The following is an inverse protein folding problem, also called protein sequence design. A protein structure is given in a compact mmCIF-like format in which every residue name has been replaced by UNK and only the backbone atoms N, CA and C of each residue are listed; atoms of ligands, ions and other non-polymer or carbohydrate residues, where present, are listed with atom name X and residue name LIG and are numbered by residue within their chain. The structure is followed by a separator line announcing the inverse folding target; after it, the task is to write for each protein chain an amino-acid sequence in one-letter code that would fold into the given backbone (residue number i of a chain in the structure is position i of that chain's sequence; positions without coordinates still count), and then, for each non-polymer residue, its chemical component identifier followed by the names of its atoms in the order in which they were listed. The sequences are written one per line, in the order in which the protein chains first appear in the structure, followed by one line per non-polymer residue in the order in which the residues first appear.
data_IF_702666300947
#
_entry.id   IF_702666300947
#
_cell.length_a   1.000
_cell.length_b   1.000
_cell.length_c   1.000
_cell.angle_alpha   90.00
_cell.angle_beta   90.00
_cell.angle_gamma   90.00
#
_symmetry.space_group_name_H-M   'P 1'
#
loop_
_entity.id
_entity.type
_entity.pdbx_description
1 polymer ?
#
# COMPACT_ATOMS: atom_id res chain seq x y z
N UNK A 1 -9.01 12.97 -38.86
CA UNK A 1 -9.66 13.75 -37.13
C UNK A 1 -8.17 12.95 -36.01
N UNK A 2 -7.65 13.24 -35.16
CA UNK A 2 -6.64 12.30 -34.31
C UNK A 2 -8.18 11.52 -33.76
N UNK A 3 -6.86 10.54 -33.03
CA UNK A 3 -8.48 9.52 -32.61
C UNK A 3 -7.73 9.04 -31.17
N UNK A 4 -8.52 9.28 -29.69
CA UNK A 4 -8.00 8.90 -28.38
C UNK A 4 -8.27 7.23 -28.44
N UNK A 5 -7.39 6.41 -28.28
CA UNK A 5 -7.04 5.06 -28.16
C UNK A 5 -7.24 4.44 -26.80
N UNK A 6 -6.95 5.35 -25.58
CA UNK A 6 -6.67 5.19 -24.30
C UNK A 6 -7.37 5.98 -23.63
N UNK A 7 -7.80 6.29 -22.38
CA UNK A 7 -8.28 6.93 -21.50
C UNK A 7 -8.11 6.29 -19.93
N UNK A 8 -7.91 7.09 -19.22
CA UNK A 8 -7.89 6.44 -17.64
C UNK A 8 -7.66 7.79 -17.24
N UNK A 9 -8.78 7.59 -15.75
CA UNK A 9 -9.26 8.52 -14.67
C UNK A 9 -8.34 8.09 -13.43
N UNK A 10 -8.16 8.95 -12.69
CA UNK A 10 -7.49 8.95 -11.39
C UNK A 10 -8.69 9.56 -10.38
N UNK A 11 -9.85 8.83 -10.13
CA UNK A 11 -11.30 9.51 -9.86
C UNK A 11 -11.18 9.28 -8.33
N UNK A 12 -10.32 8.30 -8.29
CA UNK A 12 -10.40 7.75 -6.39
C UNK A 12 -9.30 9.09 -5.88
N UNK A 13 -8.64 9.80 -6.26
CA UNK A 13 -7.96 10.98 -5.56
C UNK A 13 -8.66 12.22 -4.95
N UNK A 14 -8.57 12.82 -4.26
CA UNK A 14 -9.16 14.15 -3.99
C UNK A 14 -9.12 15.15 -4.82
N UNK A 15 -10.04 15.74 -5.00
CA UNK A 15 -10.92 16.33 -6.42
C UNK A 15 -9.39 17.20 -7.00
N UNK A 16 -8.79 18.00 -6.11
CA UNK A 16 -7.59 18.79 -6.37
C UNK A 16 -6.31 17.82 -7.24
N UNK A 17 -6.48 16.61 -7.07
CA UNK A 17 -5.27 15.48 -7.99
C UNK A 17 -6.07 14.95 -8.64
N UNK A 18 -7.06 14.65 -9.52
CA UNK A 18 -7.91 14.24 -10.15
C UNK A 18 -7.38 14.19 -11.89
N UNK A 19 -6.96 13.57 -12.28
CA UNK A 19 -6.38 13.29 -13.89
C UNK A 19 -6.77 12.53 -14.46
N UNK A 20 -7.33 13.13 -15.90
CA UNK A 20 -7.58 12.10 -16.86
C UNK A 20 -6.12 11.74 -17.96
N UNK A 21 -6.21 10.90 -18.36
CA UNK A 21 -4.81 10.66 -19.17
C UNK A 21 -5.23 10.31 -20.44
N UNK A 22 -4.98 10.73 -21.68
CA UNK A 22 -5.93 9.79 -22.79
C UNK A 22 -4.30 9.54 -23.51
N UNK A 23 -4.16 8.64 -24.40
CA UNK A 23 -3.08 8.60 -25.61
C UNK A 23 -4.26 8.85 -26.84
N UNK A 24 -3.39 9.90 -27.75
CA UNK A 24 -4.56 10.14 -28.87
C UNK A 24 -3.29 10.47 -29.79
N UNK A 25 -3.98 9.40 -31.01
CA UNK A 25 -3.22 9.28 -32.60
C UNK A 25 -3.69 10.34 -33.25
N UNK A 26 -2.51 10.67 -34.28
CA UNK A 26 -3.21 11.67 -35.09
C UNK A 26 -3.17 11.05 -35.96
N UNK A 27 -3.26 11.84 -37.51
CA UNK A 27 -3.37 11.53 -39.08
C UNK A 27 -2.82 10.71 -39.43
N UNK A 28 -1.08 11.27 -39.02
CA UNK A 28 -0.14 10.32 -39.42
C UNK A 28 0.37 9.21 -38.39
N UNK A 29 -0.29 9.01 -37.84
CA UNK A 29 -0.16 7.97 -36.52
C UNK A 29 0.92 8.00 -35.44
N UNK A 30 1.15 9.35 -35.08
CA UNK A 30 2.35 9.50 -33.88
C UNK A 30 1.32 9.74 -33.03
N UNK A 31 1.75 9.53 -31.57
CA UNK A 31 1.20 9.00 -30.26
C UNK A 31 1.32 10.34 -29.87
N UNK A 32 0.57 10.94 -28.87
CA UNK A 32 0.41 12.20 -27.85
C UNK A 32 -0.05 11.85 -26.74
N UNK A 33 0.31 12.18 -25.69
CA UNK A 33 -0.33 11.14 -24.15
C UNK A 33 -0.55 12.70 -23.54
N UNK A 34 -1.89 12.92 -23.29
CA UNK A 34 -2.37 14.31 -22.94
C UNK A 34 -2.94 13.65 -21.22
N UNK A 35 -2.41 14.85 -20.35
CA UNK A 35 -3.31 14.77 -18.74
C UNK A 35 -4.18 16.18 -19.02
N UNK A 36 -5.08 15.73 -18.34
CA UNK A 36 -6.32 16.98 -18.03
C UNK A 36 -6.55 16.74 -17.06
N UNK A 37 -7.06 17.94 -16.38
CA UNK A 37 -7.36 18.28 -15.02
C UNK A 37 -8.54 17.86 -15.01
N UNK A 38 -9.20 16.53 -14.21
CA UNK A 38 -10.12 16.30 -13.76
C UNK A 38 -11.52 17.03 -13.01
N UNK A 39 -10.58 17.77 -12.66
CA UNK A 39 -11.99 19.07 -12.19
C UNK A 39 -10.92 20.35 -12.08
N UNK A 40 -12.02 21.21 -11.57
CA UNK A 40 -11.17 22.63 -11.58
C UNK A 40 -10.49 23.17 -10.90
N UNK A 41 -10.20 22.04 -9.81
CA UNK A 41 -9.38 22.11 -8.53
C UNK A 41 -8.09 21.37 -8.46
N UNK A 42 -8.42 20.49 -9.79
CA UNK A 42 -7.22 19.94 -10.28
C UNK A 42 -5.93 20.46 -10.87
N UNK A 43 -6.64 21.99 -11.90
CA UNK A 43 -5.49 22.93 -12.48
C UNK A 43 -4.38 23.31 -12.18
N UNK A 44 -4.30 23.73 -10.82
CA UNK A 44 -2.91 23.94 -10.44
C UNK A 44 -1.85 23.12 -9.97
N UNK A 45 -2.33 21.56 -9.82
CA UNK A 45 -2.13 20.31 -10.22
C UNK A 45 -1.22 20.20 -11.32
N UNK A 46 -2.42 20.10 -12.37
CA UNK A 46 -1.51 19.56 -13.92
C UNK A 46 -0.76 20.97 -14.36
N UNK A 47 -0.95 21.91 -14.55
CA UNK A 47 -0.05 23.18 -14.33
C UNK A 47 1.50 22.73 -14.26
N UNK A 48 1.58 22.29 -12.78
CA UNK A 48 2.95 22.30 -11.91
C UNK A 48 3.66 20.92 -12.97
N UNK A 49 3.07 20.26 -13.44
CA UNK A 49 4.04 18.99 -13.83
C UNK A 49 4.81 19.52 -15.16
N UNK A 50 4.78 20.65 -15.74
CA UNK A 50 5.97 21.27 -16.65
C UNK A 50 6.81 22.06 -15.91
N UNK A 51 6.44 22.78 -14.22
CA UNK A 51 7.29 23.26 -13.82
C UNK A 51 8.49 21.96 -12.49
N UNK A 52 7.34 21.26 -12.75
CA UNK A 52 7.99 19.79 -11.94
C UNK A 52 9.21 19.06 -13.51
N UNK A 53 9.24 19.08 -14.38
CA UNK A 53 9.70 18.37 -15.40
C UNK A 53 10.98 19.30 -15.96
N UNK A 54 10.84 20.73 -15.64
CA UNK A 54 11.66 21.86 -15.67
C UNK A 54 12.92 21.36 -14.49
N UNK A 55 12.23 21.86 -13.30
CA UNK A 55 13.35 21.00 -12.13
C UNK A 55 13.91 19.91 -11.60
N UNK A 56 13.43 18.65 -12.40
CA UNK A 56 14.48 17.59 -12.60
C UNK A 56 14.94 17.24 -13.11
N UNK A 57 14.65 18.15 -14.93
CA UNK A 57 15.60 17.57 -16.09
C UNK A 57 16.83 18.81 -15.35
N UNK A 58 17.10 19.99 -14.60
CA UNK A 58 17.88 20.54 -13.87
C UNK A 58 19.15 19.37 -12.66
N UNK A 59 18.31 18.88 -11.89
CA UNK A 59 18.29 18.00 -10.77
C UNK A 59 19.21 16.75 -11.49
N UNK A 60 18.93 16.24 -12.29
CA UNK A 60 19.42 14.91 -13.03
C UNK A 60 20.14 15.18 -14.22
N UNK A 61 20.60 16.78 -14.36
CA UNK A 61 21.65 17.08 -15.76
C UNK A 61 22.81 16.25 -15.44
N UNK A 62 22.92 16.01 -16.81
CA UNK A 62 24.26 14.76 -16.94
C UNK A 62 24.52 13.34 -15.91
N UNK A 63 23.47 13.13 -16.10
CA UNK A 63 23.34 11.73 -15.45
C UNK A 63 22.45 10.74 -16.17
N UNK A 64 21.92 9.40 -16.39
CA UNK A 64 21.81 8.72 -17.16
C UNK A 64 20.04 8.72 -17.41
N UNK A 65 19.48 9.48 -15.94
CA UNK A 65 18.03 9.17 -15.82
C UNK A 65 17.48 10.76 -16.59
N UNK A 66 16.71 10.46 -17.41
CA UNK A 66 16.14 11.80 -18.45
C UNK A 66 14.41 11.66 -17.75
N UNK A 67 13.81 12.91 -18.13
CA UNK A 67 12.54 12.92 -17.83
C UNK A 67 12.03 13.25 -19.34
N UNK A 68 10.87 12.43 -19.72
CA UNK A 68 10.13 12.68 -20.64
C UNK A 68 9.43 14.63 -20.87
N UNK A 69 9.83 15.42 -22.14
CA UNK A 69 9.54 16.29 -21.69
C UNK A 69 7.88 16.60 -21.93
N UNK A 70 7.52 17.80 -21.70
CA UNK A 70 6.10 18.03 -21.50
C UNK A 70 6.29 19.67 -21.33
N UNK A 71 4.95 19.93 -22.15
CA UNK A 71 4.16 21.04 -22.34
C UNK A 71 2.80 21.88 -21.77
N UNK A 72 2.92 22.69 -20.78
CA UNK A 72 1.60 22.75 -20.81
C UNK A 72 0.81 23.84 -21.83
N UNK A 73 -0.55 23.58 -21.77
CA UNK A 73 -1.21 24.09 -22.63
C UNK A 73 -2.69 24.19 -22.21
N UNK A 74 -2.93 25.67 -22.66
CA UNK A 74 -4.65 26.30 -22.18
C UNK A 74 -5.51 25.81 -22.64
N UNK A 75 -6.30 25.48 -22.08
CA UNK A 75 -7.85 25.08 -22.57
C UNK A 75 -8.96 26.14 -22.36
N UNK A 76 -10.14 26.13 -23.20
CA UNK A 76 -11.56 27.24 -22.79
C UNK A 76 -11.79 26.78 -21.19
N UNK A 77 -11.55 25.46 -21.16
CA UNK A 77 -12.48 24.79 -19.74
C UNK A 77 -10.89 24.31 -18.89
N UNK A 78 -9.49 24.99 -17.96
CA UNK A 78 -8.73 24.49 -17.57
C UNK A 78 -7.53 24.17 -18.20
N UNK A 79 -6.60 23.55 -17.94
CA UNK A 79 -5.20 23.36 -18.57
C UNK A 79 -5.22 21.81 -18.97
N UNK A 80 -4.30 21.40 -19.55
CA UNK A 80 -3.93 20.20 -19.99
C UNK A 80 -2.49 20.29 -20.07
N UNK A 81 -1.51 19.11 -19.82
CA UNK A 81 0.21 18.66 -19.96
C UNK A 81 -0.03 17.43 -21.32
N UNK A 82 0.69 17.97 -22.22
CA UNK A 82 1.35 17.17 -23.13
C UNK A 82 2.53 16.56 -23.12
N UNK A 83 2.87 15.39 -23.46
CA UNK A 83 4.21 14.93 -23.78
C UNK A 83 4.36 14.10 -25.01
N UNK A 84 4.99 13.61 -25.31
CA UNK A 84 5.23 12.39 -26.16
C UNK A 84 5.13 11.27 -26.00
N UNK A 85 5.10 10.15 -26.70
CA UNK A 85 4.58 8.81 -25.66
C UNK A 85 5.88 8.10 -26.11
N UNK A 86 6.40 8.02 -25.13
CA UNK A 86 7.80 7.22 -24.94
C UNK A 86 7.51 5.52 -25.48
N UNK A 87 8.24 5.21 -26.34
CA UNK A 87 8.41 4.04 -26.98
C UNK A 87 9.91 3.18 -25.59
N UNK A 88 9.75 2.02 -25.67
CA UNK A 88 10.69 1.25 -25.12
C UNK A 88 10.03 -0.03 -23.93
N UNK A 89 10.98 -0.56 -23.57
CA UNK A 89 10.55 -1.27 -22.26
C UNK A 89 10.53 -1.08 -21.03
N UNK A 90 9.54 -0.99 -20.12
CA UNK A 90 9.65 -0.65 -19.09
C UNK A 90 10.66 -1.42 -18.19
N UNK A 91 11.31 -0.77 -17.01
CA UNK A 91 12.03 -1.75 -15.77
C UNK A 91 11.18 -2.77 -15.52
N UNK A 92 9.92 -2.69 -15.31
CA UNK A 92 9.03 -3.07 -14.63
C UNK A 92 9.07 -4.64 -15.59
N UNK A 93 8.48 -4.15 -16.60
CA UNK A 93 8.34 -5.38 -17.56
C UNK A 93 9.70 -6.25 -17.86
N UNK A 94 10.86 -5.51 -17.96
CA UNK A 94 12.19 -6.86 -17.83
C UNK A 94 12.10 -7.41 -16.35
N UNK A 95 11.96 -7.32 -15.41
CA UNK A 95 11.56 -7.75 -13.96
C UNK A 95 10.89 -8.90 -14.37
N UNK A 96 9.81 -8.40 -14.76
CA UNK A 96 8.41 -9.23 -14.95
C UNK A 96 8.95 -10.48 -15.65
N UNK A 97 9.47 -10.02 -16.74
CA UNK A 97 10.32 -10.99 -17.86
C UNK A 97 11.46 -12.40 -17.03
N UNK A 98 11.77 -11.58 -16.64
CA UNK A 98 13.40 -12.20 -15.83
C UNK A 98 12.90 -13.17 -15.11
N UNK A 99 11.67 -12.62 -13.55
CA UNK A 99 11.18 -13.51 -12.93
C UNK A 99 10.52 -14.46 -13.59
N UNK A 100 9.43 -14.20 -14.60
CA UNK A 100 8.75 -15.50 -15.38
C UNK A 100 9.87 -16.62 -15.76
N UNK A 101 10.62 -16.58 -15.84
CA UNK A 101 11.96 -16.98 -16.98
C UNK A 101 12.93 -17.87 -15.56
N UNK A 102 12.67 -17.63 -14.57
CA UNK A 102 13.81 -18.09 -13.41
C UNK A 102 14.74 -17.21 -13.51
N UNK A 103 15.29 -16.09 -14.20
CA UNK A 103 16.55 -15.33 -13.77
C UNK A 103 16.31 -14.31 -13.00
N UNK A 104 16.70 -14.79 -11.22
CA UNK A 104 16.73 -13.96 -10.47
C UNK A 104 18.01 -13.07 -10.65
N UNK A 105 19.18 -13.42 -11.32
CA UNK A 105 20.23 -13.02 -11.40
C UNK A 105 20.19 -11.43 -12.58
N UNK A 106 19.03 -11.50 -13.09
CA UNK A 106 19.07 -10.20 -14.33
C UNK A 106 17.63 -9.03 -13.34
N UNK A 107 17.06 -9.92 -12.30
CA UNK A 107 16.41 -9.32 -11.65
C UNK A 107 17.40 -8.32 -10.62
N UNK A 108 17.65 -9.39 -9.66
CA UNK A 108 18.88 -8.23 -8.40
C UNK A 108 20.06 -7.95 -9.49
N UNK A 109 19.97 -7.53 -10.70
CA UNK A 109 21.35 -6.76 -11.13
C UNK A 109 19.84 -5.13 -11.58
N UNK A 110 18.92 -5.75 -12.14
CA UNK A 110 18.10 -4.41 -12.32
C UNK A 110 17.62 -3.47 -10.69
N UNK A 111 17.12 -4.13 -9.77
CA UNK A 111 17.22 -3.60 -9.02
C UNK A 111 18.65 -2.91 -8.17
N UNK A 112 19.88 -3.60 -8.23
CA UNK A 112 20.61 -2.92 -7.54
C UNK A 112 21.40 -1.49 -8.82
N UNK A 113 21.15 -1.91 -10.07
CA UNK A 113 21.77 -0.58 -11.19
C UNK A 113 20.63 0.67 -11.34
N UNK A 114 19.36 0.44 -10.53
CA UNK A 114 18.79 1.69 -10.13
C UNK A 114 18.84 1.74 -8.99
N UNK A 115 18.97 1.12 -7.67
CA UNK A 115 19.57 1.58 -6.58
C UNK A 115 20.92 2.70 -6.94
N UNK A 116 21.78 1.90 -7.41
CA UNK A 116 23.08 2.83 -8.07
C UNK A 116 22.71 4.29 -8.34
N UNK A 117 21.87 4.18 -9.68
CA UNK A 117 21.87 5.64 -10.68
C UNK A 117 21.08 6.64 -9.87
N UNK A 118 19.99 6.01 -8.69
CA UNK A 118 19.04 6.98 -7.88
C UNK A 118 20.09 7.95 -6.69
N UNK A 119 20.76 6.94 -6.25
CA UNK A 119 21.76 7.55 -5.20
C UNK A 119 22.60 8.41 -5.57
N UNK A 120 23.12 7.83 -6.79
CA UNK A 120 24.16 8.90 -7.67
C UNK A 120 24.09 9.77 -8.35
N UNK A 121 22.58 10.37 -8.59
CA UNK A 121 21.91 11.38 -9.13
C UNK A 121 21.14 12.14 -8.12
N UNK A 122 20.86 13.93 -8.83
CA UNK A 122 19.71 14.54 -8.23
C UNK A 122 19.81 15.15 -7.31
N UNK A 123 21.45 15.43 -6.74
CA UNK A 123 21.76 16.08 -5.53
C UNK A 123 22.11 15.32 -4.89
N UNK A 124 22.67 15.74 -3.54
CA UNK A 124 23.01 15.01 -2.39
C UNK A 124 22.76 15.31 -0.77
N UNK A 125 21.76 16.28 -1.18
CA UNK A 125 21.32 17.24 0.09
C UNK A 125 21.10 16.34 1.51
N UNK A 126 20.94 17.09 2.56
CA UNK A 126 20.84 16.32 4.10
C UNK A 126 19.33 16.20 3.99
N UNK A 127 19.11 15.27 4.63
CA UNK A 127 17.43 15.56 5.27
C UNK A 127 17.06 16.50 6.04
N UNK A 128 16.09 17.32 5.51
CA UNK A 128 15.82 18.20 6.79
C UNK A 128 14.19 18.39 7.00
N UNK A 129 13.48 18.27 8.47
CA UNK A 129 12.64 17.66 8.34
C UNK A 129 11.44 19.29 7.75
N UNK A 130 11.31 19.33 7.00
CA UNK A 130 9.52 20.50 6.98
C UNK A 130 8.45 20.46 7.36
N UNK A 131 7.82 21.67 7.39
CA UNK A 131 6.20 21.54 7.36
C UNK A 131 5.91 20.90 5.89
N UNK A 132 5.85 21.18 4.87
CA UNK A 132 5.58 20.37 3.63
C UNK A 132 6.23 18.95 3.44
N UNK A 133 7.25 18.56 4.04
CA UNK A 133 7.10 17.27 4.22
C UNK A 133 6.50 16.25 5.27
N UNK A 134 6.14 17.31 6.73
CA UNK A 134 5.13 16.81 7.25
C UNK A 134 4.04 16.68 6.86
N UNK A 135 3.05 17.76 5.95
CA UNK A 135 2.21 17.95 5.49
C UNK A 135 1.81 16.92 4.67
N UNK A 136 2.89 16.10 3.88
CA UNK A 136 2.70 15.44 2.65
C UNK A 136 2.71 13.61 3.09
N UNK A 137 3.79 13.61 4.18
CA UNK A 137 4.22 12.24 4.73
C UNK A 137 4.26 11.87 6.00
N UNK A 138 3.60 12.54 6.72
CA UNK A 138 3.74 12.77 8.72
C UNK A 138 4.62 13.52 9.28
N UNK A 139 4.41 13.08 10.38
CA UNK A 139 5.51 12.58 11.44
C UNK A 139 7.04 12.14 11.05
N UNK A 140 7.79 13.13 11.17
CA UNK A 140 9.10 12.87 10.41
C UNK A 140 9.93 11.72 11.14
N UNK A 141 11.15 11.67 10.27
CA UNK A 141 12.21 10.40 11.05
C UNK A 141 13.58 11.78 11.83
N UNK A 142 14.28 11.71 11.83
CA UNK A 142 15.55 12.34 12.47
C UNK A 142 16.25 12.76 11.05
N UNK A 143 16.41 14.60 11.92
CA UNK A 143 17.25 14.99 11.04
C UNK A 143 18.48 14.50 10.51
N UNK A 144 19.62 14.74 9.46
CA UNK A 144 20.22 14.38 8.84
C UNK A 144 20.58 13.06 8.66
N UNK A 145 19.29 12.15 8.96
CA UNK A 145 19.62 10.79 8.57
C UNK A 145 19.71 10.15 7.07
N UNK A 146 19.42 10.88 6.05
CA UNK A 146 19.06 10.23 4.90
C UNK A 146 19.71 11.43 3.93
N UNK A 147 20.21 10.72 3.25
CA UNK A 147 21.08 11.85 1.67
C UNK A 147 19.57 11.83 0.81
N UNK A 148 18.98 13.25 0.30
CA UNK A 148 17.76 13.51 -0.13
C UNK A 148 18.89 13.90 -1.69
N UNK A 149 17.40 13.92 -2.45
CA UNK A 149 17.41 14.30 -4.07
C UNK A 149 17.50 15.72 -2.98
N UNK A 150 17.43 16.91 -4.05
CA UNK A 150 17.27 18.44 -4.20
C UNK A 150 16.08 18.32 -4.85
N UNK A 151 15.33 17.71 -5.96
CA UNK A 151 13.95 17.56 -6.10
C UNK A 151 13.61 16.33 -6.53
N UNK A 152 12.63 15.42 -5.55
CA UNK A 152 12.42 14.22 -5.37
C UNK A 152 11.02 13.73 -6.35
N UNK A 153 11.21 13.02 -7.40
CA UNK A 153 9.65 12.15 -7.62
C UNK A 153 9.61 11.09 -6.99
N UNK A 154 8.99 11.21 -6.12
CA UNK A 154 8.11 9.63 -5.35
C UNK A 154 7.46 8.50 -6.16
N UNK A 155 6.89 8.98 -7.47
CA UNK A 155 6.63 7.75 -8.26
C UNK A 155 7.73 7.51 -9.74
N UNK A 156 8.72 7.46 -9.31
CA UNK A 156 9.87 6.97 -10.48
C UNK A 156 10.20 5.53 -9.70
N UNK A 157 9.02 5.06 -9.69
CA UNK A 157 8.99 3.63 -9.69
C UNK A 157 9.32 2.54 -11.01
N UNK A 158 9.34 1.53 -10.96
CA UNK A 158 9.57 0.78 -11.72
C UNK A 158 8.90 0.58 -13.37
N UNK A 159 8.10 0.63 -13.17
CA UNK A 159 6.58 1.12 -14.12
C UNK A 159 6.98 2.19 -15.05
N UNK A 160 7.11 3.33 -14.36
CA UNK A 160 7.23 4.85 -14.81
C UNK A 160 8.72 4.97 -15.78
N UNK A 161 9.10 3.69 -15.49
CA UNK A 161 11.09 3.96 -16.13
C UNK A 161 11.02 3.22 -17.35
N UNK A 162 11.34 4.25 -18.35
CA UNK A 162 11.72 3.31 -19.59
C UNK A 162 13.06 3.27 -19.83
N UNK A 163 13.55 2.04 -20.69
CA UNK A 163 14.58 2.06 -21.19
C UNK A 163 14.86 2.24 -22.95
N UNK A 164 15.51 3.34 -23.50
CA UNK A 164 15.20 3.74 -24.76
C UNK A 164 16.35 2.51 -25.40
N UNK A 165 15.85 1.81 -26.25
CA UNK A 165 16.91 0.94 -26.95
C UNK A 165 17.68 1.32 -28.45
N UNK A 166 18.38 1.76 -28.08
CA UNK A 166 19.27 2.02 -29.37
C UNK A 166 20.94 0.86 -29.07
N UNK A 167 21.17 0.94 -30.26
CA UNK A 167 22.03 -0.12 -30.79
C UNK A 167 22.22 -1.39 -29.65
N UNK A 168 20.87 -2.50 -29.70
CA UNK A 168 21.21 -3.61 -29.42
C UNK A 168 21.85 -4.39 -28.15
N UNK A 169 21.96 -3.53 -26.97
CA UNK A 169 22.31 -4.11 -26.05
C UNK A 169 21.23 -4.69 -25.48
N UNK A 170 21.55 -5.86 -24.28
CA UNK A 170 20.76 -6.06 -23.51
C UNK A 170 20.08 -5.46 -22.64
N UNK A 171 19.28 -5.98 -21.65
CA UNK A 171 18.12 -5.39 -20.76
C UNK A 171 18.98 -4.92 -19.44
N UNK A 172 20.88 -5.36 -19.28
CA UNK A 172 21.73 -4.98 -18.90
C UNK A 172 22.52 -3.48 -19.32
N UNK A 173 22.06 -3.22 -20.33
CA UNK A 173 23.29 -2.36 -20.97
C UNK A 173 23.33 -0.82 -19.53
N UNK A 174 24.42 -1.12 -18.83
CA UNK A 174 24.29 -0.08 -17.85
C UNK A 174 24.93 1.85 -18.95
N UNK A 175 25.16 1.73 -19.81
CA UNK A 175 25.10 2.73 -20.95
C UNK A 175 23.61 2.94 -20.98
N UNK A 176 22.66 2.13 -20.96
CA UNK A 176 21.34 3.10 -21.86
C UNK A 176 20.70 3.94 -20.92
N UNK A 177 20.22 5.06 -21.86
CA UNK A 177 19.49 6.34 -20.87
C UNK A 177 17.96 5.78 -20.54
N UNK A 178 17.81 6.19 -19.34
CA UNK A 178 16.50 5.92 -18.40
C UNK A 178 15.23 6.82 -18.94
N UNK A 179 14.34 6.90 -19.63
CA UNK A 179 13.30 8.04 -19.78
C UNK A 179 12.13 7.80 -18.65
N UNK A 180 11.99 8.25 -17.78
CA UNK A 180 11.40 8.84 -16.85
C UNK A 180 9.78 9.09 -17.13
N UNK A 181 8.82 8.72 -16.90
CA UNK A 181 7.50 9.67 -16.99
C UNK A 181 6.71 9.21 -15.61
N UNK A 182 5.44 10.47 -15.63
CA UNK A 182 4.60 9.74 -14.64
C UNK A 182 5.15 10.71 -13.04
N UNK A 183 6.06 11.76 -13.69
CA UNK A 183 6.57 12.47 -12.26
C UNK A 183 5.35 13.59 -11.69
N UNK A 184 3.93 12.95 -11.52
CA UNK A 184 2.95 14.19 -11.09
C UNK A 184 3.64 14.26 -9.30
N UNK A 185 4.12 13.07 -9.09
CA UNK A 185 4.58 13.07 -7.84
C UNK A 185 5.62 13.92 -6.85
N UNK A 186 5.95 15.08 -7.66
CA UNK A 186 7.66 15.57 -7.72
C UNK A 186 7.33 16.68 -6.19
N UNK A 187 8.19 17.04 -5.69
CA UNK A 187 8.41 17.92 -4.35
C UNK A 187 9.46 18.38 -3.94
N UNK A 188 9.68 19.81 -4.17
CA UNK A 188 10.68 20.88 -3.97
C UNK A 188 11.31 20.61 -3.20
N UNK A 189 11.12 19.91 -1.95
CA UNK A 189 11.73 19.53 -0.45
C UNK A 189 12.36 18.56 -0.37
N UNK A 190 13.43 18.01 0.28
CA UNK A 190 14.22 16.85 0.91
C UNK A 190 13.37 15.91 0.88
N UNK A 191 13.12 14.83 0.15
CA UNK A 191 12.63 13.69 0.51
C UNK A 191 14.05 12.32 -0.06
N UNK A 192 13.82 11.66 1.33
CA UNK A 192 15.22 10.60 1.54
C UNK A 192 15.04 9.91 0.25
N UNK A 193 16.28 9.90 -0.38
CA UNK A 193 16.76 8.66 -2.09
C UNK A 193 16.04 7.02 -1.17
N UNK A 194 16.55 6.57 -0.53
CA UNK A 194 15.80 5.23 -0.42
C UNK A 194 14.35 5.28 -0.16
N UNK A 195 13.68 6.19 0.50
CA UNK A 195 11.83 6.13 0.08
C UNK A 195 11.77 6.00 -0.97
N UNK A 196 12.08 6.75 -1.88
CA UNK A 196 11.86 6.30 -3.20
C UNK A 196 11.94 4.89 -3.74
N UNK A 197 13.38 4.26 -3.16
CA UNK A 197 13.82 2.89 -3.82
C UNK A 197 12.87 1.85 -3.21
N UNK A 198 12.71 2.18 -1.68
CA UNK A 198 11.44 1.20 -0.95
C UNK A 198 10.10 1.52 -2.01
N UNK A 199 9.64 2.60 -2.62
CA UNK A 199 8.32 2.61 -2.84
C UNK A 199 8.64 1.82 -4.52
N UNK A 200 9.80 2.29 -5.14
CA UNK A 200 9.44 1.07 -6.23
C UNK A 200 9.80 -0.18 -5.77
N UNK A 201 10.50 -0.75 -4.67
CA UNK A 201 10.71 -2.24 -4.56
C UNK A 201 9.69 -2.70 -3.94
N UNK A 202 8.55 -1.93 -3.25
CA UNK A 202 7.12 -2.18 -2.93
C UNK A 202 6.10 -2.45 -3.47
N UNK A 203 6.44 -1.97 -4.91
CA UNK A 203 5.00 -1.87 -6.02
C UNK A 203 6.00 -3.42 -6.71
N UNK A 204 7.17 -3.46 -7.06
CA UNK A 204 7.22 -4.63 -7.39
C UNK A 204 6.90 -6.08 -6.24
N UNK A 205 7.21 -5.37 -5.35
CA UNK A 205 6.80 -6.94 -4.77
C UNK A 205 5.57 -7.65 -4.06
N UNK A 206 4.22 -6.30 -4.38
CA UNK A 206 2.80 -6.67 -4.38
C UNK A 206 2.38 -7.16 -5.79
N UNK A 207 3.29 -6.54 -6.74
CA UNK A 207 2.58 -7.03 -8.12
C UNK A 207 3.40 -8.24 -8.92
N UNK A 208 4.62 -8.76 -8.30
CA UNK A 208 5.29 -9.93 -9.15
C UNK A 208 6.02 -10.43 -8.20
N UNK A 209 6.82 -10.15 -7.11
CA UNK A 209 7.81 -10.98 -6.02
C UNK A 209 6.81 -12.04 -5.05
N UNK A 210 5.26 -11.15 -4.47
CA UNK A 210 4.89 -12.01 -3.22
C UNK A 210 4.66 -13.30 -3.27
N UNK A 211 3.98 -14.20 -4.43
CA UNK A 211 4.00 -15.26 -5.31
C UNK A 211 5.01 -15.99 -4.56
N UNK A 212 5.95 -15.89 -4.56
CA UNK A 212 7.60 -16.51 -4.28
C UNK A 212 7.55 -16.79 -2.96
N UNK A 213 7.12 -16.10 -1.92
CA UNK A 213 6.84 -16.72 -0.77
C UNK A 213 8.74 -16.27 -0.43
N UNK A 214 9.25 -15.45 -0.59
CA UNK A 214 10.65 -14.63 -0.15
C UNK A 214 10.00 -13.05 -0.09
N UNK A 215 10.61 -13.01 1.66
CA UNK A 215 10.04 -12.01 2.34
C UNK A 215 10.32 -10.28 1.55
N UNK A 216 9.58 -9.35 1.54
CA UNK A 216 9.89 -8.05 0.99
C UNK A 216 11.45 -7.47 1.71
N UNK A 217 11.63 -7.51 2.95
CA UNK A 217 12.92 -7.38 4.19
C UNK A 217 14.39 -7.63 2.77
N UNK A 218 14.09 -9.19 2.19
CA UNK A 218 15.11 -9.19 1.38
C UNK A 218 15.60 -8.84 0.21
N UNK A 219 14.49 -7.94 -0.23
CA UNK A 219 14.66 -7.24 -1.84
C UNK A 219 14.86 -5.94 -1.30
N UNK A 220 14.35 -5.39 -0.13
CA UNK A 220 14.92 -4.01 0.51
C UNK A 220 16.57 -3.92 0.76
N UNK A 221 17.13 -4.62 1.66
CA UNK A 221 18.27 -5.53 1.93
C UNK A 221 19.39 -5.45 0.70
N UNK A 222 18.45 -5.80 -0.38
CA UNK A 222 19.29 -5.64 -1.83
C UNK A 222 20.30 -4.11 -2.11
N UNK A 223 19.85 -2.82 -1.79
CA UNK A 223 19.93 -1.92 -1.86
C UNK A 223 19.96 -0.72 -0.20
N UNK A 224 20.16 -1.78 0.16
CA UNK A 224 20.95 -1.17 1.75
C UNK A 224 19.68 -0.44 2.57
N UNK A 225 18.51 -1.12 2.34
CA UNK A 225 17.71 -0.70 3.41
C UNK A 225 17.18 -1.38 4.52
N UNK A 226 17.37 -0.67 5.94
CA UNK A 226 17.15 -1.83 6.96
C UNK A 226 15.50 -2.23 7.30
N UNK A 227 15.18 -2.86 8.16
CA UNK A 227 14.18 -3.65 8.42
C UNK A 227 13.28 -1.98 9.33
N UNK A 228 14.47 -1.72 10.05
CA UNK A 228 13.84 -0.33 10.86
C UNK A 228 13.53 0.91 10.05
N UNK A 229 14.20 1.25 8.42
CA UNK A 229 14.27 2.03 7.63
C UNK A 229 12.80 2.03 6.67
N UNK A 230 12.54 0.32 7.00
CA UNK A 230 11.30 -0.17 6.03
C UNK A 230 10.28 0.57 6.80
N UNK A 231 10.53 -0.35 8.28
CA UNK A 231 8.96 0.23 9.02
C UNK A 231 8.71 2.06 8.76
N UNK A 232 9.79 2.98 9.24
CA UNK A 232 9.43 3.78 8.57
C UNK A 232 9.08 4.43 7.32
N UNK A 233 9.27 4.19 6.56
CA UNK A 233 9.01 4.24 5.22
C UNK A 233 7.45 3.85 4.33
N UNK A 234 7.11 2.83 5.97
CA UNK A 234 5.86 2.44 5.60
C UNK A 234 4.93 3.65 6.12
N UNK A 235 4.94 3.90 7.35
CA UNK A 235 4.40 5.40 7.60
C UNK A 235 4.06 6.08 6.56
N UNK A 236 5.49 6.72 6.40
CA UNK A 236 5.24 7.71 5.39
C UNK A 236 4.25 6.96 3.84
N UNK A 237 4.50 6.03 3.54
CA UNK A 237 3.94 5.86 2.13
C UNK A 237 2.03 5.74 2.95
N UNK A 238 1.98 5.38 4.03
CA UNK A 238 0.37 5.54 4.82
C UNK A 238 0.13 6.77 4.34
N UNK A 239 0.40 7.82 5.36
CA UNK A 239 0.55 9.09 5.01
C UNK A 239 0.62 9.63 3.89
N UNK A 240 1.15 9.42 2.62
CA UNK A 240 0.65 9.87 1.47
C UNK A 240 -0.04 9.46 0.78
N UNK A 241 -0.61 8.11 1.18
CA UNK A 241 -1.64 7.43 0.57
C UNK A 241 -2.90 8.34 1.13
N UNK A 242 -2.93 8.75 2.82
CA UNK A 242 -3.74 9.65 3.41
C UNK A 242 -4.08 10.93 2.48
N UNK A 243 -3.04 11.46 2.28
CA UNK A 243 -2.83 12.92 1.44
C UNK A 243 -3.26 12.87 0.53
N UNK A 244 -3.42 11.66 -0.56
CA UNK A 244 -3.79 11.24 -2.04
C UNK A 244 -5.33 11.34 -1.66
N UNK A 245 -5.93 11.24 -0.82
CA UNK A 245 -7.42 10.71 -0.66
C UNK A 245 -7.81 11.67 -0.13
N UNK A 246 -7.75 12.76 0.92
CA UNK A 246 -7.91 13.88 1.64
C UNK A 246 -9.29 13.04 2.37
N UNK A 247 -9.60 12.32 2.72
CA UNK A 247 -10.44 11.21 3.72
C UNK A 247 -11.63 10.71 2.72
N UNK A 248 -11.32 10.40 1.65
CA UNK A 248 -12.06 9.67 0.40
C UNK A 248 -11.93 8.80 0.61
N UNK A 249 -12.41 7.23 0.13
CA UNK A 249 -12.20 6.13 0.46
C UNK A 249 -12.25 5.35 -1.19
N UNK A 250 -11.46 4.28 -1.71
CA UNK A 250 -11.05 3.95 -3.29
C UNK A 250 -12.09 3.30 -2.83
N UNK A 251 -12.73 3.16 -4.35
CA UNK A 251 -13.76 1.44 -4.37
C UNK A 251 -13.39 0.15 -4.06
N UNK A 252 -12.60 -0.38 -4.23
CA UNK A 252 -11.33 -1.40 -3.80
C UNK A 252 -11.76 -1.30 -2.25
N UNK A 253 -11.36 -0.70 -1.31
CA UNK A 253 -11.83 -0.69 -0.17
C UNK A 253 -13.24 0.07 0.27
N UNK A 254 -14.14 -0.12 -0.78
CA UNK A 254 -15.06 0.13 -0.11
C UNK A 254 -16.43 -1.52 0.02
N UNK A 255 -15.57 -2.57 -0.66
CA UNK A 255 -16.19 -3.84 -0.34
C UNK A 255 -15.60 -4.33 1.16
N UNK A 256 -14.42 -3.73 1.64
CA UNK A 256 -14.09 -3.72 2.92
C UNK A 256 -15.44 -2.73 4.46
N UNK A 257 -15.57 -1.62 3.61
CA UNK A 257 -16.63 -1.08 4.45
C UNK A 257 -18.00 -1.30 4.63
N UNK A 258 -18.40 -1.87 3.37
CA UNK A 258 -19.68 -2.20 3.26
C UNK A 258 -19.93 -3.90 3.67
N UNK A 259 -18.87 -4.67 3.97
CA UNK A 259 -18.82 -6.16 4.02
C UNK A 259 -19.33 -6.78 3.00
N UNK A 260 -18.01 -7.54 2.55
CA UNK A 260 -19.01 -9.07 1.34
C UNK A 260 -19.19 -9.81 1.98
N UNK A 261 -20.55 -10.26 1.70
CA UNK A 261 -21.51 -11.60 2.47
C UNK A 261 -20.97 -12.60 1.72
N UNK A 262 -19.66 -12.97 2.33
CA UNK A 262 -19.11 -14.44 2.48
C UNK A 262 -19.73 -15.37 2.41
N UNK A 263 -20.45 -16.52 1.42
CA UNK A 263 -21.45 -17.51 2.31
C UNK A 263 -20.51 -19.29 1.77
N UNK A 264 -20.05 -19.43 2.74
CA UNK A 264 -18.98 -20.30 2.40
C UNK A 264 -20.30 -21.35 1.84
N UNK A 265 -19.76 -22.16 0.89
CA UNK A 265 -20.07 -23.47 -0.30
C UNK A 265 -21.40 -24.06 0.98
N UNK A 266 -20.77 -24.35 1.89
CA UNK A 266 -21.56 -25.44 2.93
C UNK A 266 -22.34 -25.16 3.29
N UNK A 267 -22.81 -23.47 3.47
CA UNK A 267 -23.77 -22.79 3.57
C UNK A 267 -25.01 -22.46 2.55
N UNK A 268 -24.35 -22.63 1.46
CA UNK A 268 -25.46 -22.73 0.18
C UNK A 268 -25.94 -23.91 0.03
N UNK A 269 -25.32 -25.19 0.68
CA UNK A 269 -25.40 -26.70 0.38
C UNK A 269 -27.07 -26.78 1.49
N UNK A 270 -26.12 -26.05 2.85
CA UNK A 270 -27.32 -26.33 3.64
C UNK A 270 -28.32 -25.32 3.95
N UNK A 271 -29.86 -25.05 3.02
CA UNK A 271 -30.61 -24.97 3.09
C UNK A 271 -30.83 -23.98 3.81
N UNK A 272 -31.42 -22.16 3.70
CA UNK A 272 -31.50 -21.44 4.94
C UNK A 272 -31.35 -22.32 6.73
N UNK A 273 -30.30 -21.91 6.85
CA UNK A 273 -30.09 -21.29 8.46
C UNK A 273 -28.85 -20.66 8.48
N UNK A 274 -28.75 -19.61 8.60
CA UNK A 274 -27.45 -18.42 8.73
C UNK A 274 -28.10 -17.77 9.79
N UNK A 275 -27.77 -17.64 11.02
CA UNK A 275 -28.23 -16.70 12.48
C UNK A 275 -27.00 -15.92 12.31
N UNK A 276 -27.06 -14.60 12.15
CA UNK A 276 -25.89 -13.82 12.25
C UNK A 276 -25.19 -14.15 13.31
N UNK A 277 -23.81 -14.13 13.17
CA UNK A 277 -22.66 -14.42 14.24
C UNK A 277 -23.01 -14.03 15.57
N UNK A 278 -23.73 -14.00 15.97
CA UNK A 278 -24.12 -14.85 17.70
C UNK A 278 -23.55 -15.99 17.46
N UNK A 279 -23.25 -16.27 18.38
CA UNK A 279 -23.23 -17.78 18.99
C UNK A 279 -24.21 -17.24 20.01
N UNK A 280 -25.35 -17.48 19.61
CA UNK A 280 -26.97 -17.33 20.11
C UNK A 280 -27.44 -18.08 20.98
N UNK A 281 -27.70 -17.79 22.52
CA UNK A 281 -28.77 -18.30 23.00
C UNK A 281 -28.89 -19.05 24.47
N UNK A 282 -27.33 -19.72 24.55
CA UNK A 282 -26.65 -20.43 25.61
C UNK A 282 -26.18 -19.78 27.04
N UNK A 283 -25.40 -18.48 26.70
CA UNK A 283 -24.71 -17.81 27.53
C UNK A 283 -24.89 -17.51 28.76
N UNK A 284 -26.72 -17.28 28.98
CA UNK A 284 -27.37 -16.59 30.40
C UNK A 284 -26.97 -17.70 31.77
N UNK A 285 -26.87 -19.23 31.02
CA UNK A 285 -27.12 -20.54 32.38
C UNK A 285 -25.27 -20.72 32.39
N UNK A 286 -24.35 -20.53 31.77
CA UNK A 286 -22.83 -20.95 31.45
C UNK A 286 -22.09 -20.38 33.11
N UNK A 287 -22.06 -20.82 33.89
CA UNK A 287 -21.38 -20.75 35.16
C UNK A 287 -19.57 -21.10 34.50
N UNK A 288 -19.11 -19.61 34.10
CA UNK A 288 -17.72 -19.68 33.69
C UNK A 288 -16.86 -19.11 34.86
N UNK A 289 -15.48 -19.85 34.95
CA UNK A 289 -15.03 -20.28 36.21
C UNK A 289 -13.85 -19.03 35.86
N UNK A 290 -13.32 -18.81 34.78
CA UNK A 290 -12.39 -18.12 34.01
C UNK A 290 -12.28 -18.20 32.67
N UNK A 291 -11.81 -16.85 31.90
CA UNK A 291 -11.50 -16.40 30.67
C UNK A 291 -10.34 -16.71 30.73
N UNK A 292 -9.67 -17.01 29.34
CA UNK A 292 -8.04 -17.25 28.78
C UNK A 292 -8.33 -16.47 27.60
N UNK A 293 -7.23 -15.91 27.67
CA UNK A 293 -7.10 -15.52 25.96
C UNK A 293 -5.30 -15.11 25.65
N UNK A 294 -4.76 -14.65 24.47
CA UNK A 294 -3.55 -14.33 24.11
C UNK A 294 -3.70 -13.82 22.38
N UNK A 295 -2.90 -12.87 22.31
CA UNK A 295 -2.61 -12.30 21.13
C UNK A 295 -1.39 -12.75 20.25
N UNK A 296 -1.66 -13.46 19.79
CA UNK A 296 -0.70 -13.46 18.82
C UNK A 296 0.08 -12.50 17.80
N UNK A 297 -0.55 -11.89 17.33
CA UNK A 297 -0.57 -11.19 16.41
C UNK A 297 -1.29 -9.64 16.39
N UNK A 298 -1.05 -8.39 16.12
CA UNK A 298 -1.87 -7.44 16.37
C UNK A 298 -1.18 -6.29 15.47
N UNK A 299 -1.66 -5.99 14.26
CA UNK A 299 -1.20 -5.09 13.33
C UNK A 299 -2.22 -4.09 12.41
N UNK A 300 -1.45 -2.59 12.03
CA UNK A 300 -1.86 -2.10 11.15
C UNK A 300 -2.11 -2.05 10.11
N UNK A 301 -3.13 -2.09 8.71
CA UNK A 301 -2.87 -2.23 7.93
C UNK A 301 -3.92 -1.17 6.98
N UNK A 302 -3.83 -0.31 6.38
CA UNK A 302 -4.39 0.63 5.78
C UNK A 302 -5.75 0.79 5.72
N UNK A 303 -5.38 1.51 7.47
CA UNK A 303 -6.74 1.72 8.23
C UNK A 303 -7.28 1.25 9.17
N UNK A 304 -7.05 -0.58 9.42
CA UNK A 304 -7.72 -1.43 10.09
C UNK A 304 -6.42 -1.89 10.91
N UNK A 305 -7.06 -2.56 11.54
CA UNK A 305 -7.03 -2.77 12.90
C UNK A 305 -6.38 -4.54 12.65
N UNK A 306 -5.82 -5.45 12.30
CA UNK A 306 -6.04 -6.89 12.68
C UNK A 306 -5.18 -7.44 14.05
N UNK A 307 -6.15 -8.10 14.24
CA UNK A 307 -5.78 -8.94 15.41
C UNK A 307 -6.25 -10.03 15.99
N UNK A 308 -5.38 -10.79 15.73
CA UNK A 308 -5.27 -12.54 15.77
C UNK A 308 -5.08 -13.43 16.92
N UNK A 309 -5.23 -13.84 17.59
CA UNK A 309 -4.69 -15.13 18.81
C UNK A 309 -6.13 -16.05 19.02
N UNK A 310 -5.51 -16.45 20.52
CA UNK A 310 -6.65 -17.19 20.91
C UNK A 310 -7.33 -16.90 21.98
N UNK A 311 -8.38 -17.30 22.00
CA UNK A 311 -9.35 -16.71 23.45
C UNK A 311 -10.46 -18.12 24.09
N UNK A 312 -10.49 -18.58 25.07
CA UNK A 312 -11.45 -19.58 25.66
C UNK A 312 -12.21 -19.03 27.05
N UNK A 313 -13.37 -19.76 27.32
CA UNK A 313 -13.52 -19.75 28.56
C UNK A 313 -13.48 -21.00 29.66
N UNK A 314 -12.58 -21.59 30.65
CA UNK A 314 -12.90 -22.47 31.15
C UNK A 314 -14.26 -22.33 31.90
N UNK A 315 -15.19 -23.32 31.73
CA UNK A 315 -16.85 -23.75 32.36
C UNK A 315 -16.54 -24.27 33.87
N UNK A 316 -17.30 -24.48 35.25
CA UNK A 316 -16.97 -25.00 36.39
C UNK A 316 -17.55 -26.42 36.03
N UNK A 317 -18.23 -26.73 35.11
CA UNK A 317 -18.40 -28.10 34.73
C UNK A 317 -17.05 -28.38 33.85
N UNK A 318 -16.18 -28.23 33.89
CA UNK A 318 -14.77 -28.64 32.86
C UNK A 318 -14.75 -28.30 31.53
N UNK A 319 -15.78 -27.88 31.07
CA UNK A 319 -15.51 -27.27 29.77
C UNK A 319 -14.99 -26.50 29.00
N UNK A 320 -14.73 -26.47 27.47
CA UNK A 320 -13.95 -25.45 27.22
C UNK A 320 -14.16 -24.91 26.39
N UNK A 321 -14.82 -24.22 25.92
CA UNK A 321 -15.82 -22.92 24.63
C UNK A 321 -14.92 -21.54 24.30
N UNK A 322 -15.40 -21.36 23.07
CA UNK A 322 -15.12 -20.04 22.57
C UNK A 322 -15.93 -19.16 23.32
N UNK A 323 -15.08 -17.93 23.07
CA UNK A 323 -15.68 -16.67 23.93
C UNK A 323 -16.11 -16.09 23.00
N UNK A 324 -17.32 -14.99 23.12
CA UNK A 324 -17.65 -13.91 22.67
C UNK A 324 -16.84 -13.24 22.31
N UNK A 325 -16.40 -12.05 20.98
CA UNK A 325 -15.54 -11.26 21.04
C UNK A 325 -16.34 -10.24 20.62
N UNK A 326 -15.97 -8.62 21.28
CA UNK A 326 -16.61 -7.42 20.32
C UNK A 326 -15.86 -6.54 20.81
N UNK A 327 -15.53 -5.40 19.69
CA UNK A 327 -14.45 -4.20 19.38
C UNK A 327 -15.29 -2.85 19.75
N UNK A 328 -14.67 -2.39 20.66
CA UNK A 328 -15.74 -0.95 21.50
C UNK A 328 -14.35 -0.34 21.14
N UNK A 329 -14.95 1.34 20.47
CA UNK A 329 -14.24 2.42 20.27
C UNK A 329 -13.94 3.21 21.14
N UNK A 330 -13.27 4.95 21.16
CA UNK A 330 -12.94 5.48 22.42
C UNK A 330 -13.93 5.88 22.94
N UNK A 331 -15.58 6.27 22.26
CA UNK A 331 -16.40 6.72 22.60
C UNK A 331 -17.78 5.65 23.59
N UNK A 332 -16.63 4.22 23.46
CA UNK A 332 -17.11 3.11 24.35
C UNK A 332 -18.69 2.40 23.31
N UNK A 333 -18.59 2.86 22.11
CA UNK A 333 -19.22 2.48 21.14
C UNK A 333 -19.11 1.26 20.29
N UNK A 334 -19.79 0.00 20.37
CA UNK A 334 -19.36 -1.03 19.53
C UNK A 334 -18.77 -0.95 18.10
N UNK A 335 -17.78 -0.78 17.55
CA UNK A 335 -17.44 -1.07 16.05
C UNK A 335 -17.91 -2.42 15.87
N UNK A 336 -18.02 -2.33 14.28
CA UNK A 336 -17.79 -3.18 13.66
C UNK A 336 -16.95 -4.13 13.27
N UNK A 337 -16.82 -5.64 13.79
CA UNK A 337 -15.69 -6.51 13.26
C UNK A 337 -16.35 -7.82 12.40
N UNK A 338 -15.24 -7.84 11.41
CA UNK A 338 -15.34 -9.22 11.32
C UNK A 338 -14.64 -10.01 12.03
N UNK A 339 -15.26 -10.88 12.93
CA UNK A 339 -14.52 -12.20 13.24
C UNK A 339 -14.34 -13.59 12.65
N UNK A 340 -13.52 -14.20 12.18
CA UNK A 340 -13.52 -15.65 12.09
C UNK A 340 -12.62 -16.31 13.00
N UNK A 341 -12.94 -17.85 13.11
CA UNK A 341 -13.07 -18.73 14.00
C UNK A 341 -11.87 -19.91 13.47
N UNK A 342 -10.92 -20.27 14.17
CA UNK A 342 -10.17 -21.37 13.38
C UNK A 342 -9.76 -22.07 14.88
N UNK A 343 -9.37 -23.39 14.48
CA UNK A 343 -8.74 -24.48 15.08
C UNK A 343 -7.42 -24.46 16.07
N UNK A 344 -7.49 -24.47 17.24
CA UNK A 344 -6.34 -24.00 18.03
C UNK A 344 -5.73 -25.39 18.67
N UNK A 345 -5.81 -26.44 18.27
CA UNK A 345 -4.94 -27.91 18.48
C UNK A 345 -3.85 -27.58 19.04
N UNK A 346 -3.10 -26.81 19.04
CA UNK A 346 -1.21 -26.26 19.92
C UNK A 346 -2.08 -26.13 21.16
N UNK A 347 -2.72 -24.64 21.21
CA UNK A 347 -3.26 -24.56 22.22
C UNK A 347 -4.29 -25.29 23.38
N UNK A 348 -4.96 -26.33 22.85
CA UNK A 348 -5.63 -27.31 23.39
C UNK A 348 -4.90 -28.18 24.11
N UNK A 349 -3.38 -28.44 23.60
CA UNK A 349 -2.26 -29.24 24.06
C UNK A 349 -1.90 -28.87 25.30
N UNK A 350 -1.08 -27.65 25.08
CA UNK A 350 -0.28 -26.72 25.79
C UNK A 350 -0.96 -26.06 27.02
N UNK A 351 -2.56 -26.26 27.25
CA UNK A 351 -2.86 -25.73 28.19
C UNK A 351 -3.73 -27.50 28.83
N UNK A 352 -2.87 -28.19 27.99
CA UNK A 352 -3.30 -29.38 28.42
C UNK A 352 -5.29 -29.84 28.99
N UNK A 353 -5.73 -29.41 28.04
CA UNK A 353 -7.22 -29.39 28.13
C UNK A 353 -7.86 -30.80 27.98
N UNK A 354 -8.46 -31.09 28.21
CA UNK A 354 -8.86 -33.09 28.22
C UNK A 354 -10.61 -32.36 27.22
N UNK A 355 -11.00 -33.03 26.74
CA UNK A 355 -11.84 -33.38 26.31
C UNK A 355 -12.50 -32.63 25.17
N UNK A 356 -11.98 -31.79 24.05
CA UNK A 356 -12.05 -30.54 23.00
C UNK A 356 -11.62 -31.45 22.33
N UNK A 357 -13.43 -31.38 21.63
CA UNK A 357 -13.48 -31.76 20.13
C UNK A 357 -13.65 -30.62 19.00
N UNK A 358 -12.50 -30.62 18.41
CA UNK A 358 -12.48 -29.29 17.49
C UNK A 358 -12.28 -28.09 18.63
N UNK A 359 -11.10 -27.63 19.19
CA UNK A 359 -10.62 -26.42 19.33
C UNK A 359 -10.99 -24.90 18.99
N UNK A 360 -12.57 -24.66 18.77
CA UNK A 360 -12.35 -23.09 18.06
C UNK A 360 -11.90 -22.47 18.57
N UNK A 361 -10.88 -22.15 19.31
CA UNK A 361 -10.19 -21.07 20.30
C UNK A 361 -9.53 -19.95 19.43
N UNK A 362 -9.05 -20.18 18.34
CA UNK A 362 -8.65 -19.00 17.19
C UNK A 362 -9.33 -17.93 16.63
N UNK A 363 -9.11 -16.71 16.74
CA UNK A 363 -9.89 -16.12 16.57
C UNK A 363 -8.73 -14.30 15.34
N UNK A 364 -9.24 -14.64 14.59
CA UNK A 364 -8.85 -13.11 13.68
C UNK A 364 -9.92 -12.05 13.79
N UNK A 365 -9.41 -10.77 14.21
CA UNK A 365 -10.77 -9.91 14.37
C UNK A 365 -9.76 -8.70 13.17
N UNK A 366 -10.79 -8.09 12.51
CA UNK A 366 -10.92 -7.13 11.90
C UNK A 366 -11.55 -6.30 12.11
N UNK A 367 -10.81 -5.05 12.16
CA UNK A 367 -12.07 -3.72 12.03
C UNK A 367 -11.29 -2.48 11.73
N UNK A 368 -11.93 -1.35 11.42
CA UNK A 368 -11.36 -0.25 10.52
C UNK A 368 -11.63 0.60 12.29
N UNK A 369 -10.09 1.49 12.32
CA UNK A 369 -10.41 2.35 13.37
C UNK A 369 -9.28 3.27 12.53
N UNK A 370 -9.08 4.54 12.86
CA UNK A 370 -7.98 6.26 12.80
C UNK A 370 -6.86 5.47 13.53
N UNK A 371 -6.04 5.99 13.03
CA UNK A 371 -4.70 5.99 13.71
C UNK A 371 -5.01 6.73 14.98
N UNK A 372 -4.10 6.43 16.15
CA UNK A 372 -4.15 6.80 17.18
C UNK A 372 -5.19 6.99 18.19
N UNK A 373 -6.33 6.52 17.62
CA UNK A 373 -7.25 5.99 18.54
C UNK A 373 -7.16 5.30 19.52
N UNK A 374 -7.77 5.19 20.44
CA UNK A 374 -7.84 4.07 21.88
C UNK A 374 -8.96 2.82 20.80
N UNK A 375 -9.05 1.66 21.31
CA UNK A 375 -10.10 0.41 21.80
C UNK A 375 -9.82 -0.39 22.04
N UNK A 376 -10.46 -1.09 22.09
CA UNK A 376 -10.68 -2.19 23.34
C UNK A 376 -11.34 -3.68 22.69
N UNK A 377 -10.80 -4.52 23.18
CA UNK A 377 -11.18 -6.11 22.44
C UNK A 377 -12.18 -6.81 23.68
N UNK A 378 -13.31 -7.16 24.25
CA UNK A 378 -14.19 -7.04 24.71
C UNK A 378 -14.34 -8.72 24.70
N UNK A 379 -13.59 -9.85 25.60
CA UNK A 379 -13.95 -10.99 25.22
C UNK A 379 -14.87 -11.19 26.41
N UNK A 380 -15.77 -11.92 26.12
CA UNK A 380 -16.80 -12.36 27.45
C UNK A 380 -17.79 -13.54 27.07
N UNK A 381 -17.79 -14.27 28.17
CA UNK A 381 -18.76 -15.66 28.25
C UNK A 381 -19.55 -15.26 29.55
N UNK A 382 -20.66 -15.32 29.58
CA UNK A 382 -21.75 -15.63 31.02
C UNK A 382 -21.94 -14.83 31.26
N UNK A 383 -21.39 -14.28 32.44
CA UNK A 383 -21.54 -13.38 33.38
C UNK A 383 -19.55 -12.65 33.69
N UNK A 384 -19.01 -13.32 32.70
CA UNK A 384 -17.49 -12.69 33.22
C UNK A 384 -17.74 -12.11 31.70
N UNK A 385 -16.44 -11.07 32.00
CA UNK A 385 -15.78 -10.37 30.86
C UNK A 385 -14.17 -10.12 31.14
N UNK A 386 -13.55 -9.90 30.18
CA UNK A 386 -11.66 -9.46 30.18
C UNK A 386 -11.61 -8.99 28.97
N UNK A 387 -11.31 -7.53 29.62
CA UNK A 387 -11.62 -6.64 28.18
C UNK A 387 -9.63 -6.59 28.09
N UNK A 388 -9.17 -6.40 26.50
CA UNK A 388 -7.72 -6.42 26.51
C UNK A 388 -7.34 -4.23 25.83
N UNK A 389 -7.16 -3.77 26.03
CA UNK A 389 -7.19 -2.27 25.90
C UNK A 389 -5.83 -2.06 24.48
N UNK A 390 -6.02 -1.63 23.47
CA UNK A 390 -4.89 -1.21 22.53
C UNK A 390 -4.84 -0.31 21.61
#
# INVERSE_FOLDING_TARGET
MDRTIYSKYSNERAERFRIRTDIVVDVAGRKTVYKYAGTKAADPHVRRIEECFRQLQEAYRGSRIRFCPCEVEELQAGSRVSSPFVRGETLQSMIERSFRQGDWSTVETIIRLYGRRLMEAGGDSPFTVTEEFRNVFGPAGQENAYICADVSDVDMIFSNIFVETGNGGTVLDVSADWTVIDYEWTFPFPVPKKFVLYRAIYFAYYQIFKAQGRDLSEWLAMVDITVEEAAQFAEWETHFQEYLLEGGFPVRNMQRIMGTKVIPFEELLAGEQTTDGEVVKESRWIRVRRLLYHIDRLERQDGSVICSGWALAKCLDGRCIPVNIRIYGPDEKQIRADVTRSDRADVAEALKLRRVDRPQFGFDCVWILPAGQKWSIHFSMGNREIIYEG
#
